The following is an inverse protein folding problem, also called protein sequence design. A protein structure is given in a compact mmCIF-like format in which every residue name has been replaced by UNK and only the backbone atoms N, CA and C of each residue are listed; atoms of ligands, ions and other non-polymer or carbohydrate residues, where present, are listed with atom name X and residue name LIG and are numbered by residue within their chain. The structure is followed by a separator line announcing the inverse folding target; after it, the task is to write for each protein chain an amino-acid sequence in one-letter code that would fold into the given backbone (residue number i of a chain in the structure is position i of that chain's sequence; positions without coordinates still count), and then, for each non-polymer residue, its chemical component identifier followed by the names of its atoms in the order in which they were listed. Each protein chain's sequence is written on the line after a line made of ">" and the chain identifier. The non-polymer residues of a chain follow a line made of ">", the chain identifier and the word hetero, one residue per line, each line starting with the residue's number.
data_IF_096724913289
#
_entry.id   IF_096724913289
#
_cell.length_a   1.000
_cell.length_b   1.000
_cell.length_c   1.000
_cell.angle_alpha   90.00
_cell.angle_beta   90.00
_cell.angle_gamma   90.00
#
_symmetry.space_group_name_H-M   'P 1'
#
loop_
_entity.id
_entity.type
_entity.pdbx_description
1 polymer ?
#
# COMPACT_ATOMS: atom_id res chain seq x y z
N UNK A 1 5.92 13.64 -12.77
CA UNK A 1 4.86 14.43 -11.97
C UNK A 1 4.79 12.81 -10.86
N UNK A 2 4.08 13.77 -9.72
CA UNK A 2 3.94 12.27 -8.68
C UNK A 2 2.29 12.55 -8.20
N UNK A 3 1.42 11.62 -8.17
CA UNK A 3 -0.17 11.24 -7.62
C UNK A 3 -0.26 10.72 -6.42
N UNK A 4 -0.76 11.41 -5.26
CA UNK A 4 -0.93 10.24 -4.41
C UNK A 4 -2.66 10.13 -4.18
N UNK A 5 -2.90 8.68 -3.80
CA UNK A 5 -4.14 8.32 -3.37
C UNK A 5 -4.59 7.80 -2.10
N UNK A 6 -5.70 8.13 -1.01
CA UNK A 6 -5.32 7.53 0.07
C UNK A 6 -6.61 6.38 -0.19
N UNK A 7 -6.07 5.35 0.06
CA UNK A 7 -6.92 3.73 -0.13
C UNK A 7 -7.79 3.74 1.29
N UNK A 8 -7.34 4.51 2.27
CA UNK A 8 -8.44 4.43 3.30
C UNK A 8 -7.47 2.96 4.57
N UNK A 9 -7.77 2.67 5.42
CA UNK A 9 -8.34 1.79 6.79
C UNK A 9 -8.57 0.59 6.16
N UNK A 10 -7.21 -0.26 7.34
CA UNK A 10 -7.74 -2.01 7.28
C UNK A 10 -8.46 -1.88 8.52
N UNK A 11 -9.06 -2.84 8.96
CA UNK A 11 -9.29 -3.08 10.14
C UNK A 11 -8.49 -4.11 10.39
N UNK A 12 -7.68 -4.36 11.64
CA UNK A 12 -6.51 -5.15 12.17
C UNK A 12 -5.80 -4.62 13.23
N UNK A 13 -5.49 -5.35 14.00
CA UNK A 13 -4.83 -4.92 15.28
C UNK A 13 -5.83 -3.57 15.83
N UNK A 14 -4.47 -2.45 16.06
CA UNK A 14 -4.67 -1.39 16.47
C UNK A 14 -4.79 0.00 15.05
N UNK A 15 -4.90 -0.88 13.96
CA UNK A 15 -5.01 -0.69 12.57
C UNK A 15 -4.09 -0.55 11.77
N UNK A 16 -4.29 -0.53 10.57
CA UNK A 16 -3.41 -0.11 8.92
C UNK A 16 -3.86 0.91 8.35
N UNK A 17 -3.12 1.71 7.33
CA UNK A 17 -3.66 2.31 6.59
C UNK A 17 -2.69 2.25 4.97
N UNK A 18 -3.60 1.90 3.76
CA UNK A 18 -2.88 2.33 2.54
C UNK A 18 -3.07 3.24 1.87
N UNK A 19 -1.51 3.31 1.37
CA UNK A 19 -1.15 4.71 0.55
C UNK A 19 -0.87 4.07 -1.23
N UNK A 20 -1.63 4.76 -2.08
CA UNK A 20 -1.36 4.86 -3.34
C UNK A 20 -0.13 6.25 -4.01
N UNK A 21 0.34 5.52 -4.91
CA UNK A 21 1.64 6.06 -5.64
C UNK A 21 1.66 6.03 -7.03
N UNK A 22 1.45 7.11 -7.52
CA UNK A 22 1.11 6.85 -9.00
C UNK A 22 2.77 7.94 -9.51
N UNK A 23 3.63 7.58 -10.05
CA UNK A 23 4.67 8.38 -10.65
C UNK A 23 4.79 8.07 -12.13
N UNK A 24 4.88 9.44 -12.76
CA UNK A 24 5.29 9.59 -14.20
C UNK A 24 6.41 10.48 -14.66
N UNK A 25 7.41 10.25 -15.83
CA UNK A 25 8.13 9.95 -16.07
C UNK A 25 8.57 11.44 -17.30
N UNK A 26 9.18 12.13 -17.29
CA UNK A 26 9.07 13.10 -18.51
C UNK A 26 9.72 12.36 -19.84
N UNK A 27 10.12 10.70 -19.81
CA UNK A 27 10.46 10.14 -21.13
C UNK A 27 8.99 9.24 -21.20
N UNK A 28 8.19 9.31 -20.51
CA UNK A 28 7.04 8.66 -20.67
C UNK A 28 6.60 7.09 -19.85
N UNK A 29 7.92 7.01 -18.86
CA UNK A 29 7.56 5.57 -17.62
C UNK A 29 6.56 6.09 -16.92
N UNK A 30 5.49 5.02 -16.36
CA UNK A 30 4.77 5.54 -15.06
C UNK A 30 4.71 4.15 -14.44
N UNK A 31 4.57 4.39 -13.16
CA UNK A 31 5.00 3.37 -12.27
C UNK A 31 3.99 3.74 -11.04
N UNK A 32 3.14 2.31 -10.53
CA UNK A 32 2.24 2.76 -9.28
C UNK A 32 2.78 1.99 -8.21
N UNK A 33 2.58 2.57 -6.99
CA UNK A 33 3.08 2.07 -5.71
C UNK A 33 1.80 1.81 -4.87
N UNK A 34 1.82 0.75 -4.30
CA UNK A 34 0.70 0.62 -3.03
C UNK A 34 2.05 0.61 -1.41
N UNK A 35 1.58 1.13 -0.36
CA UNK A 35 2.28 1.42 0.96
C UNK A 35 1.18 1.08 1.75
N UNK A 36 1.33 0.35 3.10
CA UNK A 36 0.75 0.09 3.85
C UNK A 36 1.42 -0.09 5.38
N UNK A 37 1.30 0.97 6.14
CA UNK A 37 1.80 0.59 7.86
C UNK A 37 0.56 0.11 8.29
N UNK A 38 1.05 -0.65 9.57
CA UNK A 38 0.15 -0.95 10.29
C UNK A 38 0.58 -1.23 11.49
N UNK A 39 -0.25 -1.25 13.13
CA UNK A 39 0.50 -1.25 14.49
C UNK A 39 -0.01 -2.90 15.14
N UNK A 40 0.76 -3.57 15.71
CA UNK A 40 0.14 -4.73 16.22
C UNK A 40 1.21 -4.58 17.82
N UNK A 41 0.71 -3.89 18.91
CA UNK A 41 1.62 -3.25 20.06
C UNK A 41 2.77 -2.66 20.00
N UNK A 42 4.01 -3.28 20.24
CA UNK A 42 5.21 -2.46 19.35
C UNK A 42 5.71 -3.27 18.22
N UNK A 43 4.93 -3.72 17.78
CA UNK A 43 5.49 -4.17 16.10
C UNK A 43 5.13 -2.72 14.99
N UNK A 44 5.71 -2.35 14.40
CA UNK A 44 5.03 -1.54 13.59
C UNK A 44 5.51 -2.63 12.04
N UNK A 45 4.53 -2.52 11.02
CA UNK A 45 4.80 -3.71 9.80
C UNK A 45 4.48 -2.75 8.68
N UNK A 46 5.64 -2.75 7.73
CA UNK A 46 5.38 -2.25 6.52
C UNK A 46 5.19 -2.96 5.10
N UNK A 47 4.32 -3.09 4.56
CA UNK A 47 4.02 -3.73 3.62
C UNK A 47 3.84 -2.89 1.75
N UNK A 48 5.02 -3.11 1.05
CA UNK A 48 5.11 -2.39 -0.12
C UNK A 48 4.62 -3.68 -1.40
N UNK A 49 4.27 -3.30 -2.18
CA UNK A 49 3.97 -3.57 -3.73
C UNK A 49 3.88 -2.33 -4.69
N UNK A 50 4.76 -2.59 -5.59
CA UNK A 50 4.73 -2.12 -7.27
C UNK A 50 5.02 -2.63 -8.24
N UNK A 51 4.42 -1.82 -9.23
CA UNK A 51 4.96 -2.35 -11.07
C UNK A 51 4.57 -0.93 -11.48
N UNK A 52 5.27 -1.27 -12.93
CA UNK A 52 5.14 -0.46 -13.71
C UNK A 52 3.51 -0.15 -14.50
N UNK A 53 2.72 0.92 -14.65
CA UNK A 53 1.66 1.58 -15.02
C UNK A 53 1.01 2.15 -13.88
N UNK A 54 -0.57 2.25 -14.18
CA UNK A 54 -1.69 3.33 -13.19
C UNK A 54 -2.14 2.87 -12.12
N UNK A 55 -3.20 3.73 -11.45
CA UNK A 55 -4.19 3.29 -10.51
C UNK A 55 -4.94 2.69 -10.80
N UNK A 56 -5.50 2.40 -12.38
CA UNK A 56 -6.04 0.97 -12.68
C UNK A 56 -5.51 -0.09 -12.11
N UNK A 57 -4.54 -0.49 -12.37
CA UNK A 57 -3.44 -1.68 -12.36
C UNK A 57 -3.63 -1.87 -10.49
N UNK A 58 -3.56 -0.90 -9.84
CA UNK A 58 -3.37 -1.32 -8.47
C UNK A 58 -3.94 -2.37 -7.66
N UNK A 59 -3.47 -3.23 -7.25
CA UNK A 59 -4.82 -4.38 -6.66
C UNK A 59 -4.99 -4.48 -5.08
N UNK A 60 -5.56 -3.10 -4.80
CA UNK A 60 -5.98 -2.01 -3.89
C UNK A 60 -6.37 -3.44 -2.82
N UNK A 61 -7.68 -4.55 -3.26
CA UNK A 61 -8.62 -5.12 -2.51
C UNK A 61 -7.89 -6.05 -2.08
N UNK A 62 -7.00 -6.64 -3.02
CA UNK A 62 -5.78 -7.74 -2.98
C UNK A 62 -4.68 -7.27 -1.63
N UNK A 63 -4.25 -6.43 -1.69
CA UNK A 63 -3.00 -5.59 -1.20
C UNK A 63 -3.38 -5.37 0.50
N UNK A 64 -5.09 -4.82 0.68
CA UNK A 64 -5.35 -4.69 1.81
C UNK A 64 -5.75 -6.24 2.42
N UNK A 65 -5.98 -7.00 1.98
CA UNK A 65 -5.64 -8.42 2.73
C UNK A 65 -4.46 -9.00 3.20
N UNK A 66 -3.68 -8.58 2.44
CA UNK A 66 -1.93 -9.22 2.21
C UNK A 66 -1.35 -7.95 3.57
N UNK A 67 -1.98 -6.84 3.81
CA UNK A 67 -1.96 -6.04 4.48
C UNK A 67 -2.14 -6.64 6.03
N UNK A 68 -3.93 -6.70 6.31
CA UNK A 68 -4.28 -7.30 7.28
C UNK A 68 -3.41 -8.73 7.88
N UNK A 69 -3.07 -9.53 6.60
CA UNK A 69 -2.13 -10.91 6.89
C UNK A 69 -0.96 -10.54 7.67
N UNK A 70 -0.26 -9.69 6.84
CA UNK A 70 1.31 -9.25 7.28
C UNK A 70 1.34 -8.89 9.11
N UNK A 71 0.34 -8.31 9.21
CA UNK A 71 0.30 -7.22 10.47
C UNK A 71 -0.03 -8.58 11.33
N UNK A 72 -1.17 -9.56 11.28
CA UNK A 72 -1.17 -10.11 12.55
C UNK A 72 -0.39 -11.38 12.66
N UNK A 73 0.46 -11.41 11.89
CA UNK A 73 1.60 -12.48 11.31
C UNK A 73 2.88 -12.42 12.30
N UNK A 74 3.50 -11.22 12.23
CA UNK A 74 4.75 -10.69 12.97
C UNK A 74 4.33 -10.12 14.64
N UNK A 75 3.47 -10.22 15.12
CA UNK A 75 3.17 -10.55 16.70
C UNK A 75 2.55 -11.84 16.88
#
# INVERSE_FOLDING_TARGET
>A
EATYKDYGKVAVEEGARVHGLHTEQSYGATDIRLLSVGRDDRTVTVVEWSQMGDFGDAPVKAFKKTTATAVNKLH
#
